data_IF_598697638754
#
_entry.id   IF_598697638754
#
_cell.length_a   1.000
_cell.length_b   1.000
_cell.length_c   1.000
_cell.angle_alpha   90.00
_cell.angle_beta   90.00
_cell.angle_gamma   90.00
#
_symmetry.space_group_name_H-M   'P 1'
#
loop_
_entity.id
_entity.type
_entity.pdbx_description
1 polymer ?
#
# COMPACT_ATOMS: atom_id res chain seq x y z
N UNK A 1 -4.00 2.04 -18.05
CA UNK A 1 -4.57 3.47 -16.90
C UNK A 1 -4.29 4.87 -16.87
N UNK A 2 -4.20 5.54 -18.01
CA UNK A 2 -3.95 6.56 -18.71
C UNK A 2 -2.94 7.06 -18.34
N UNK A 3 -1.91 6.71 -17.55
CA UNK A 3 -0.86 7.52 -17.36
C UNK A 3 0.14 6.94 -17.54
N UNK A 4 1.40 7.93 -17.90
CA UNK A 4 2.50 7.56 -18.34
C UNK A 4 3.62 7.04 -17.06
N UNK A 5 3.82 5.17 -17.64
CA UNK A 5 4.59 4.67 -16.45
C UNK A 5 5.70 4.10 -17.51
N UNK A 6 7.02 3.77 -16.23
CA UNK A 6 7.92 2.79 -17.26
C UNK A 6 8.07 1.64 -16.27
N UNK A 7 8.73 0.65 -16.68
CA UNK A 7 8.99 -0.80 -16.19
C UNK A 7 9.28 -0.35 -14.84
N UNK A 8 9.99 0.43 -13.95
CA UNK A 8 10.32 0.70 -13.22
C UNK A 8 9.08 0.96 -11.93
N UNK A 9 8.31 1.27 -12.49
CA UNK A 9 7.01 2.16 -11.71
C UNK A 9 6.13 0.71 -10.80
N UNK A 10 5.21 0.91 -10.28
CA UNK A 10 4.36 -0.29 -9.35
C UNK A 10 3.32 -0.48 -10.67
N UNK A 11 2.97 -1.53 -10.66
CA UNK A 11 1.46 -1.67 -11.57
C UNK A 11 0.47 -1.67 -10.80
N UNK A 12 -0.45 -0.78 -11.82
CA UNK A 12 -1.90 -0.16 -11.68
C UNK A 12 -2.81 -1.04 -13.25
N UNK A 13 -3.99 -0.81 -11.88
CA UNK A 13 -5.60 -1.21 -12.32
C UNK A 13 -5.17 -2.90 -12.63
N UNK A 14 -4.96 -3.27 -11.34
CA UNK A 14 -4.62 -4.75 -10.67
C UNK A 14 -6.11 -5.01 -10.21
N UNK A 15 -6.88 -6.06 -10.08
CA UNK A 15 -7.69 -6.41 -9.07
C UNK A 15 -6.95 -7.36 -7.65
N UNK A 16 -7.82 -7.37 -6.82
CA UNK A 16 -6.97 -8.10 -5.87
C UNK A 16 -7.08 -9.92 -6.37
N UNK A 17 -8.19 -10.05 -6.90
CA UNK A 17 -7.86 -11.01 -7.92
C UNK A 17 -6.68 -11.72 -8.92
N UNK A 18 -6.29 -10.43 -9.91
CA UNK A 18 -5.36 -10.26 -10.63
C UNK A 18 -4.25 -10.55 -9.80
N UNK A 19 -3.42 -9.89 -8.37
CA UNK A 19 -2.75 -9.68 -7.76
C UNK A 19 -2.86 -11.39 -6.93
N UNK A 20 -3.35 -11.54 -6.66
CA UNK A 20 -3.27 -13.27 -6.21
C UNK A 20 -3.03 -14.21 -7.20
N UNK A 21 -3.87 -14.25 -8.67
CA UNK A 21 -3.58 -15.11 -10.00
C UNK A 21 -1.90 -15.17 -9.82
N UNK A 22 -1.22 -13.70 -9.84
CA UNK A 22 -0.13 -13.40 -10.01
C UNK A 22 0.78 -14.36 -9.22
N UNK A 23 0.62 -14.14 -8.03
CA UNK A 23 1.05 -14.48 -6.86
C UNK A 23 1.33 -15.91 -7.09
N UNK A 24 -0.29 -16.71 -7.30
CA UNK A 24 0.17 -17.92 -7.31
C UNK A 24 1.00 -18.84 -8.78
N UNK A 25 0.55 -17.75 -9.81
CA UNK A 25 1.43 -18.04 -10.66
C UNK A 25 3.03 -18.46 -10.12
N UNK A 26 3.22 -17.20 -10.21
CA UNK A 26 4.96 -16.87 -9.75
C UNK A 26 5.28 -18.23 -8.62
N UNK A 27 4.64 -18.28 -7.85
CA UNK A 27 4.96 -19.60 -6.93
C UNK A 27 5.19 -20.88 -7.81
N UNK A 28 4.43 -21.43 -8.94
CA UNK A 28 4.21 -22.57 -9.44
C UNK A 28 5.27 -21.89 -10.01
N UNK A 29 6.25 -21.20 -11.39
CA UNK A 29 7.71 -20.82 -11.60
C UNK A 29 8.44 -21.03 -10.94
N UNK A 30 8.29 -20.67 -9.24
CA UNK A 30 9.58 -20.56 -8.64
C UNK A 30 9.54 -22.07 -7.78
N UNK A 31 8.81 -22.49 -7.52
CA UNK A 31 8.75 -23.32 -6.34
C UNK A 31 8.65 -22.92 -4.54
N UNK A 32 8.35 -21.76 -4.85
CA UNK A 32 8.24 -20.74 -3.48
C UNK A 32 7.20 -20.43 -3.03
N UNK A 33 6.68 -20.36 -1.67
CA UNK A 33 5.36 -19.90 -1.48
C UNK A 33 5.17 -18.25 -1.59
N UNK A 34 4.19 -17.78 -2.74
CA UNK A 34 4.25 -16.15 -2.87
C UNK A 34 2.54 -15.94 -2.67
N UNK A 35 2.26 -15.11 -2.37
CA UNK A 35 1.01 -14.81 -1.35
C UNK A 35 0.99 -13.53 -1.38
N UNK A 36 -0.19 -12.63 -1.08
CA UNK A 36 -0.30 -11.07 -0.88
C UNK A 36 -0.18 -11.44 0.92
N UNK A 37 0.60 -10.45 1.11
CA UNK A 37 0.92 -10.04 2.68
C UNK A 37 -0.90 -9.95 3.66
N UNK A 38 -0.98 -10.63 4.94
CA UNK A 38 -2.23 -9.93 5.65
C UNK A 38 -1.82 -8.64 5.92
N UNK A 39 -2.99 -8.34 6.17
CA UNK A 39 -2.77 -7.29 6.64
C UNK A 39 -2.49 -6.50 8.24
N UNK A 40 -2.55 -7.30 8.98
CA UNK A 40 -0.92 -7.35 9.94
C UNK A 40 0.09 -7.49 9.95
N UNK A 41 0.63 -8.56 8.99
CA UNK A 41 2.31 -8.28 8.52
C UNK A 41 2.12 -6.89 7.46
N UNK A 42 1.45 -6.82 7.10
CA UNK A 42 1.45 -5.59 5.93
C UNK A 42 2.04 -4.35 6.99
N UNK A 43 0.79 -3.82 8.21
CA UNK A 43 0.96 -2.72 8.99
C UNK A 43 2.24 -3.13 10.08
N UNK A 44 3.07 -4.52 10.53
CA UNK A 44 4.18 -4.48 11.31
C UNK A 44 5.34 -4.23 10.48
N UNK A 45 5.27 -4.93 9.08
CA UNK A 45 6.58 -4.23 8.00
C UNK A 45 6.57 -3.11 7.63
N UNK A 46 5.34 -2.17 7.28
CA UNK A 46 5.18 -0.62 7.43
C UNK A 46 6.03 0.08 8.55
N UNK A 47 5.54 -0.46 10.07
CA UNK A 47 5.96 0.26 10.92
C UNK A 47 7.54 0.35 11.06
N UNK A 48 7.77 -1.37 10.97
CA UNK A 48 8.99 -1.52 10.95
C UNK A 48 9.56 -1.50 12.82
N UNK A 49 9.05 -1.57 13.48
CA UNK A 49 8.93 -0.67 14.88
C UNK A 49 9.02 0.28 15.70
N UNK A 50 8.05 1.43 14.56
CA UNK A 50 8.06 2.44 15.21
C UNK A 50 6.27 2.62 15.54
N UNK A 51 6.36 3.62 16.68
CA UNK A 51 4.62 3.88 17.35
C UNK A 51 4.09 4.88 16.62
N UNK A 52 4.95 5.56 15.95
CA UNK A 52 4.25 6.93 15.37
C UNK A 52 3.22 6.87 14.54
N UNK A 53 2.71 7.64 13.69
CA UNK A 53 2.12 7.75 12.89
C UNK A 53 2.33 7.40 11.31
N UNK A 54 3.65 7.51 11.13
CA UNK A 54 4.53 7.03 9.79
C UNK A 54 5.77 6.40 10.40
N UNK A 55 6.48 5.59 9.84
CA UNK A 55 7.90 5.14 10.18
C UNK A 55 8.62 6.17 10.38
N UNK A 56 8.71 7.14 9.91
CA UNK A 56 9.67 8.20 9.66
C UNK A 56 9.04 9.47 11.10
N UNK A 57 7.94 8.84 11.63
CA UNK A 57 7.53 10.35 13.17
C UNK A 57 6.07 10.29 12.46
N UNK A 58 5.73 11.44 13.41
CA UNK A 58 4.42 12.00 12.91
C UNK A 58 4.40 13.40 12.62
N UNK A 59 5.64 13.97 12.16
CA UNK A 59 5.35 15.31 11.43
C UNK A 59 5.23 15.10 9.38
N UNK A 60 4.19 15.20 8.76
CA UNK A 60 3.46 15.26 7.72
C UNK A 60 4.16 15.78 6.70
N UNK A 61 5.32 16.71 6.97
CA UNK A 61 5.95 17.92 6.36
C UNK A 61 7.52 17.05 5.19
N UNK A 62 7.74 16.15 6.31
CA UNK A 62 8.95 15.27 5.73
C UNK A 62 8.04 14.06 4.81
N UNK A 63 6.95 14.13 4.73
CA UNK A 63 6.81 12.91 3.71
C UNK A 63 7.15 12.48 2.22
N UNK A 64 7.96 13.65 1.64
CA UNK A 64 8.61 14.03 0.45
C UNK A 64 9.74 13.20 0.11
N UNK A 65 10.20 13.12 1.45
CA UNK A 65 11.54 12.84 1.41
C UNK A 65 11.50 10.43 1.53
N UNK A 66 10.13 10.20 2.21
CA UNK A 66 10.01 9.36 2.13
C UNK A 66 8.93 8.28 1.92
N UNK A 67 7.95 8.72 0.72
CA UNK A 67 6.65 8.81 0.42
C UNK A 67 6.28 9.35 -0.91
N UNK A 68 6.06 8.93 -2.30
CA UNK A 68 5.20 9.66 -3.30
C UNK A 68 3.88 10.02 -2.59
N UNK A 69 3.32 11.28 -2.52
CA UNK A 69 2.15 11.56 -1.81
C UNK A 69 1.39 12.68 -2.18
N UNK A 70 0.37 13.23 -2.12
CA UNK A 70 -0.20 14.20 -2.55
C UNK A 70 -0.02 15.69 -2.07
N UNK A 71 1.22 15.90 -2.89
CA UNK A 71 2.24 17.19 -2.57
C UNK A 71 1.36 18.08 -3.16
N UNK A 72 2.73 19.19 -3.42
CA UNK A 72 2.98 20.48 -4.05
C UNK A 72 2.90 20.50 -4.75
N UNK A 73 3.43 19.11 -5.86
CA UNK A 73 3.80 19.19 -7.15
C UNK A 73 2.36 19.20 -8.27
N UNK A 74 1.43 19.25 -7.25
CA UNK A 74 0.09 18.83 -8.33
C UNK A 74 -0.84 20.08 -8.12
N UNK A 75 -1.25 20.71 -9.69
CA UNK A 75 -1.76 21.77 -9.59
C UNK A 75 -3.31 21.39 -9.37
N UNK A 76 -3.87 20.06 -9.48
CA UNK A 76 -5.06 19.64 -8.96
C UNK A 76 -5.32 18.76 -8.13
N UNK A 77 -5.99 19.12 -7.37
CA UNK A 77 -6.57 18.05 -6.02
C UNK A 77 -7.61 17.57 -6.78
N UNK A 78 -7.44 16.19 -6.33
CA UNK A 78 -8.15 14.61 -6.69
C UNK A 78 -8.38 14.88 -5.25
N UNK A 79 -10.05 15.41 -4.64
CA UNK A 79 -10.02 14.95 -3.04
C UNK A 79 -10.16 16.40 -2.12
N UNK A 80 -10.61 16.33 -1.64
CA UNK A 80 -10.79 17.81 -0.10
C UNK A 80 -9.71 17.04 1.00
N UNK A 81 -8.92 18.14 1.11
CA UNK A 81 -7.88 18.00 1.76
C UNK A 81 -6.66 18.90 1.92
N UNK A 82 -5.83 18.83 2.60
CA UNK A 82 -4.39 20.15 2.53
C UNK A 82 -3.40 18.56 2.06
N UNK A 83 -2.56 19.27 0.92
CA UNK A 83 -1.80 18.47 0.48
C UNK A 83 -0.71 18.73 1.57
N UNK A 84 0.27 17.86 0.69
CA UNK A 84 1.75 17.91 2.01
C UNK A 84 2.19 18.87 1.58
N UNK A 85 3.22 19.27 2.62
CA UNK A 85 3.97 20.93 2.36
C UNK A 85 5.19 20.20 1.72
N UNK A 86 5.25 20.05 0.90
CA UNK A 86 6.78 19.39 0.06
C UNK A 86 6.39 19.13 -1.10
N UNK A 87 8.00 18.66 -1.67
CA UNK A 87 7.48 18.15 -3.21
C UNK A 87 8.35 17.11 -3.45
N UNK A 88 7.40 16.04 -3.92
CA UNK A 88 8.22 14.35 -4.01
C UNK A 88 8.56 14.48 -5.59
N UNK A 89 8.49 15.17 -6.45
CA UNK A 89 9.08 15.48 -7.71
C UNK A 89 7.88 14.72 -8.62
N UNK A 90 7.21 13.98 -8.30
CA UNK A 90 6.16 12.92 -9.21
C UNK A 90 4.77 13.30 -8.91
N UNK A 91 4.07 13.71 -10.34
CA UNK A 91 2.69 13.91 -10.35
C UNK A 91 1.62 13.10 -10.35
N UNK A 92 1.77 11.53 -10.79
CA UNK A 92 1.51 10.21 -10.26
C UNK A 92 2.35 9.45 -9.85
N UNK A 93 2.50 7.97 -10.56
CA UNK A 93 3.78 7.00 -9.30
C UNK A 93 5.18 7.78 -9.61
N UNK A 94 5.63 7.18 -8.70
CA UNK A 94 7.06 7.31 -9.10
C UNK A 94 7.49 5.71 -9.09
N UNK A 95 8.66 5.72 -9.73
CA UNK A 95 9.96 4.50 -9.49
C UNK A 95 9.79 3.65 -8.32
N UNK A 96 9.96 2.45 -8.43
CA UNK A 96 9.90 1.83 -7.03
C UNK A 96 11.02 1.77 -6.31
N UNK A 97 11.29 2.19 -4.98
CA UNK A 97 12.22 2.23 -4.56
C UNK A 97 12.97 3.79 -3.95
N UNK A 98 12.44 4.42 -4.79
CA UNK A 98 13.25 6.09 -5.17
C UNK A 98 12.79 6.86 -3.66
N UNK A 99 12.42 6.30 -2.63
CA UNK A 99 12.18 7.14 -1.65
C UNK A 99 13.32 6.17 -0.27
N UNK A 100 13.67 6.97 0.91
CA UNK A 100 14.28 6.38 2.11
C UNK A 100 13.21 5.04 2.45
N UNK A 101 13.78 4.16 2.67
CA UNK A 101 13.15 3.05 3.13
C UNK A 101 13.12 2.99 5.15
N UNK A 102 12.11 2.22 5.43
CA UNK A 102 11.77 2.11 7.25
C UNK A 102 12.94 1.68 7.84
N UNK A 103 13.31 1.41 8.72
CA UNK A 103 14.22 -0.06 9.51
C UNK A 103 14.46 -0.87 8.97
N UNK A 104 13.31 -1.59 8.30
CA UNK A 104 13.00 -2.95 7.82
C UNK A 104 14.17 -3.25 6.66
N UNK A 105 14.85 -1.93 5.87
CA UNK A 105 15.09 -1.63 4.68
C UNK A 105 14.02 -1.80 3.48
N UNK A 106 12.03 -1.69 3.90
CA UNK A 106 11.43 -1.86 2.87
C UNK A 106 11.18 -0.26 2.59
N UNK A 107 11.05 -0.08 0.99
CA UNK A 107 10.64 0.68 0.44
C UNK A 107 9.25 1.19 0.11
N UNK A 108 8.48 2.00 0.18
CA UNK A 108 7.40 2.89 -0.40
C UNK A 108 6.13 1.75 0.46
N UNK A 109 6.52 1.91 1.80
CA UNK A 109 5.21 1.41 2.27
C UNK A 109 4.33 1.81 3.04
N UNK A 110 4.22 3.73 2.86
CA UNK A 110 3.22 4.61 2.50
C UNK A 110 3.29 5.00 0.99
N UNK A 111 2.35 5.98 0.82
CA UNK A 111 2.31 6.64 -0.50
C UNK A 111 2.59 5.64 -1.92
N UNK A 112 2.58 6.17 -3.38
CA UNK A 112 2.84 5.72 -4.34
C UNK A 112 1.60 4.75 -4.78
N UNK A 113 1.42 3.34 -4.15
CA UNK A 113 -0.01 3.50 -4.29
C UNK A 113 -0.83 2.30 -3.36
N UNK A 114 -1.52 2.58 -3.13
CA UNK A 114 -2.33 1.98 -2.39
C UNK A 114 -2.07 0.33 -2.23
N UNK A 115 -1.87 -0.86 -1.65
CA UNK A 115 -1.42 -2.25 -1.78
C UNK A 115 -2.69 -3.17 -0.92
N UNK A 116 -2.99 -3.82 -2.06
CA UNK A 116 -4.36 -5.03 -1.81
C UNK A 116 -3.36 -6.03 -0.29
N UNK A 117 -4.02 -6.46 0.53
CA UNK A 117 -3.95 -7.26 1.48
C UNK A 117 -4.73 -8.78 1.26
N UNK A 118 -4.29 -10.04 1.68
CA UNK A 118 -5.10 -11.06 1.43
C UNK A 118 -6.85 -10.78 2.57
N UNK A 119 -6.52 -10.28 3.49
CA UNK A 119 -7.83 -10.07 4.13
C UNK A 119 -9.17 -9.64 3.59
N UNK A 120 -10.29 -9.84 4.39
CA UNK A 120 -11.42 -9.58 3.91
C UNK A 120 -11.79 -8.48 4.78
N UNK A 121 -12.57 -7.50 4.40
CA UNK A 121 -13.03 -5.95 5.39
C UNK A 121 -13.63 -6.37 6.04
N UNK A 122 -13.01 -6.25 7.34
CA UNK A 122 -13.86 -5.32 8.61
C UNK A 122 -13.66 -3.96 9.77
N UNK A 123 -14.91 -3.88 9.83
CA UNK A 123 -15.15 -2.22 9.84
C UNK A 123 -14.12 -1.90 11.54
N UNK A 124 -14.25 -2.68 12.42
CA UNK A 124 -13.11 -2.64 13.45
C UNK A 124 -12.20 -4.07 13.24
N UNK A 125 -11.65 -3.89 14.44
CA UNK A 125 -10.79 -5.32 14.86
C UNK A 125 -11.28 -6.15 16.06
N UNK A 126 -12.15 -5.65 16.11
CA UNK A 126 -13.20 -6.52 16.84
C UNK A 126 -13.25 -8.33 16.60
N UNK A 127 -12.88 -9.01 17.37
CA UNK A 127 -12.44 -10.61 16.67
C UNK A 127 -11.45 -11.08 15.80
N UNK A 128 -10.55 -9.89 15.51
CA UNK A 128 -9.65 -10.34 14.96
C UNK A 128 -8.46 -11.54 14.76
N UNK A 129 -7.72 -12.28 14.15
CA UNK A 129 -6.79 -13.05 14.39
C UNK A 129 -5.94 -12.59 15.34
N UNK A 130 -5.79 -13.15 16.23
CA UNK A 130 -4.62 -13.16 17.46
C UNK A 130 -3.33 -13.02 16.57
N UNK A 131 -3.08 -13.78 15.99
CA UNK A 131 -1.71 -14.36 15.24
C UNK A 131 -1.88 -13.42 13.76
N UNK A 132 -0.54 -13.60 12.76
CA UNK A 132 -0.86 -13.04 11.88
C UNK A 132 -0.95 -13.92 10.31
N UNK A 133 -2.25 -14.84 10.86
CA UNK A 133 -2.88 -14.32 9.75
C UNK A 133 -3.90 -14.23 9.05
N UNK A 134 -4.03 -14.29 7.87
CA UNK A 134 -5.18 -13.33 6.97
C UNK A 134 -6.82 -13.89 7.49
N UNK A 135 -7.49 -12.61 7.73
CA UNK A 135 -8.75 -12.39 8.32
C UNK A 135 -9.61 -12.85 7.42
N UNK A 136 -10.07 -13.96 6.82
CA UNK A 136 -10.55 -14.85 5.72
C UNK A 136 -12.22 -14.54 5.91
N UNK A 137 -12.73 -13.76 7.08
CA UNK A 137 -14.12 -13.78 7.91
C UNK A 137 -14.33 -12.19 7.63
N UNK A 138 -15.70 -11.95 8.07
CA UNK A 138 -16.44 -10.62 7.25
C UNK A 138 -17.04 -10.44 5.64
N UNK A 139 -17.15 -9.24 5.40
CA UNK A 139 -17.31 -8.67 3.86
C UNK A 139 -16.04 -8.99 3.03
N UNK A 140 -15.96 -10.11 2.91
CA UNK A 140 -15.46 -10.94 1.76
C UNK A 140 -15.54 -10.79 0.08
N UNK A 141 -16.60 -9.93 -0.09
CA UNK A 141 -16.81 -9.00 -1.49
C UNK A 141 -16.00 -8.21 -1.72
N UNK A 142 -15.58 -7.67 -0.59
CA UNK A 142 -14.17 -6.44 -0.08
C UNK A 142 -13.48 -7.33 0.66
N UNK A 143 -11.71 -6.31 -0.01
CA UNK A 143 -10.72 -6.45 0.23
C UNK A 143 -9.43 -5.16 0.69
N UNK A 144 -9.16 -5.91 1.62
CA UNK A 144 -8.51 -4.45 2.61
C UNK A 144 -7.01 -4.38 1.69
N UNK A 145 -7.47 -2.68 1.42
CA UNK A 145 -5.60 -2.25 1.34
C UNK A 145 -5.29 -1.20 1.91
N UNK A 146 -3.69 -1.00 1.67
CA UNK A 146 -2.81 -0.72 3.11
C UNK A 146 -2.10 0.82 1.72
N UNK A 147 -1.37 1.64 3.00
CA UNK A 147 -0.36 2.71 2.80
C UNK A 147 -0.92 3.90 2.13
N UNK A 148 -1.97 3.96 1.34
CA UNK A 148 -2.03 5.49 0.45
C UNK A 148 -1.47 4.75 -1.08
N UNK A 149 -1.67 6.59 -1.79
CA UNK A 149 -1.11 5.67 -3.00
C UNK A 149 -0.78 7.88 -3.09
N UNK A 150 -0.15 8.16 -4.10
CA UNK A 150 0.48 9.04 -4.68
C UNK A 150 -0.74 10.30 -4.49
N UNK A 151 -1.72 10.02 -4.89
CA UNK A 151 -2.89 10.83 -4.12
C UNK A 151 -3.47 11.15 -2.70
N UNK A 152 -3.13 10.39 -1.77
CA UNK A 152 -3.18 10.40 -0.72
C UNK A 152 -2.39 11.73 0.63
N UNK A 153 -2.98 12.44 0.75
CA UNK A 153 -3.18 13.79 2.13
C UNK A 153 -2.84 13.09 2.92
N UNK A 154 -2.21 14.27 3.69
CA UNK A 154 -1.53 13.66 5.35
C UNK A 154 -1.76 13.05 6.19
N UNK A 155 -3.52 13.23 6.32
CA UNK A 155 -4.25 12.50 6.74
C UNK A 155 -4.57 11.05 7.15
N UNK A 156 -4.40 10.58 5.85
CA UNK A 156 -4.80 8.99 5.08
C UNK A 156 -3.06 8.40 4.88
N UNK A 157 -1.98 9.29 4.73
CA UNK A 157 -0.78 8.67 4.66
C UNK A 157 -0.11 8.21 6.21
N UNK A 158 -0.58 7.55 6.91
CA UNK A 158 0.13 6.91 8.26
C UNK A 158 -0.41 5.19 7.96
N UNK A 159 0.97 4.27 8.38
CA UNK A 159 0.28 3.35 8.83
C UNK A 159 -0.54 2.48 8.86
N UNK A 160 -1.48 3.18 10.07
CA UNK A 160 -2.92 2.28 10.78
C UNK A 160 -4.39 2.47 9.21
N UNK A 161 -3.66 3.36 8.17
CA UNK A 161 -4.61 3.76 7.50
C UNK A 161 -5.23 2.34 6.73
N UNK A 162 -6.08 2.53 6.86
CA UNK A 162 -7.00 1.27 5.39
C UNK A 162 -8.35 2.14 5.05
N UNK A 163 -7.91 1.17 3.60
CA UNK A 163 -9.08 1.51 2.35
C UNK A 163 -9.28 -0.09 2.15
N UNK A 164 -10.64 -0.25 1.44
CA UNK A 164 -11.42 -0.96 0.61
C UNK A 164 -11.82 -0.72 -0.76
N UNK A 165 -11.92 -2.14 -1.50
CA UNK A 165 -12.96 -1.57 -2.49
C UNK A 165 -12.55 -3.58 -2.67
N UNK A 166 -13.72 -3.23 -3.72
CA UNK A 166 -14.50 -4.69 -4.62
C UNK A 166 -13.37 -6.15 -5.22
N UNK A 167 -13.37 -6.93 -4.95
CA UNK A 167 -12.00 -7.82 -5.27
C UNK A 167 -11.95 -7.68 -6.75
N UNK A 168 -12.46 -6.93 -7.77
CA UNK A 168 -12.18 -7.25 -9.24
C UNK A 168 -12.31 -5.66 -9.50
N UNK A 169 -12.17 -4.53 -8.21
CA UNK A 169 -12.48 -3.27 -8.83
C UNK A 169 -10.55 -3.03 -9.14
N UNK A 170 -10.76 -2.41 -10.30
CA UNK A 170 -8.84 -1.94 -10.75
C UNK A 170 -9.10 0.03 -11.18
N UNK A 171 -8.21 0.43 -10.71
CA UNK A 171 -8.44 1.93 -10.71
C UNK A 171 -6.31 2.18 -10.79
N UNK A 172 -6.41 3.59 -11.03
CA UNK A 172 -4.57 3.95 -10.88
C UNK A 172 -4.02 4.32 -9.91
N UNK A 173 -4.28 3.40 -8.61
CA UNK A 173 -3.94 4.10 -7.52
C UNK A 173 -3.89 2.80 -6.27
N UNK A 174 -4.29 1.77 -6.89
CA UNK A 174 -4.05 0.77 -6.13
C UNK A 174 -2.85 -0.32 -7.08
N UNK A 175 -2.00 -1.02 -5.88
CA UNK A 175 -1.61 -2.06 -6.91
C UNK A 175 -1.25 -3.21 -6.06
N UNK A 176 -0.27 -3.58 -5.52
CA UNK A 176 0.19 -4.73 -5.07
C UNK A 176 1.96 -5.12 -4.45
N UNK A 177 2.52 -5.65 -3.59
CA UNK A 177 3.63 -6.23 -3.29
C UNK A 177 3.02 -7.45 -2.84
N UNK A 178 3.99 -8.52 -2.76
CA UNK A 178 4.40 -9.81 -2.01
C UNK A 178 4.87 -10.32 -1.03
N UNK A 179 4.20 -11.25 0.07
CA UNK A 179 5.28 -11.93 0.80
C UNK A 179 5.39 -12.97 0.26
N UNK A 180 6.46 -13.67 1.37
CA UNK A 180 7.15 -15.43 0.77
C UNK A 180 6.71 -15.79 2.07
N UNK A 181 6.89 -17.09 2.04
CA UNK A 181 6.41 -18.02 3.72
C UNK A 181 7.77 -18.76 3.27
N UNK A 182 8.49 -18.70 4.11
CA UNK A 182 9.29 -19.80 4.52
C UNK A 182 9.51 -21.11 4.91
N UNK A 183 9.33 -22.43 4.02
CA UNK A 183 9.47 -23.11 4.71
C UNK A 183 10.81 -23.91 5.42
#
# INVERSE_FOLDING_TARGET
PGLAQADSHPVLCVSWNDARAYAQWLSKRTGKRYRLPTESEWEYAARAGSVTARYWGDDPVQACRFANVADQSRFQTWGFGQKHECTDGHYFTAPAGGYSPNRFGLYDMLGNVWEWTEDCWNASYAGAPAVATAWLSGDCAQRVSRGGSWSTVPRYARSAARNKNPADHRDNLTGFRLARTFE
#
